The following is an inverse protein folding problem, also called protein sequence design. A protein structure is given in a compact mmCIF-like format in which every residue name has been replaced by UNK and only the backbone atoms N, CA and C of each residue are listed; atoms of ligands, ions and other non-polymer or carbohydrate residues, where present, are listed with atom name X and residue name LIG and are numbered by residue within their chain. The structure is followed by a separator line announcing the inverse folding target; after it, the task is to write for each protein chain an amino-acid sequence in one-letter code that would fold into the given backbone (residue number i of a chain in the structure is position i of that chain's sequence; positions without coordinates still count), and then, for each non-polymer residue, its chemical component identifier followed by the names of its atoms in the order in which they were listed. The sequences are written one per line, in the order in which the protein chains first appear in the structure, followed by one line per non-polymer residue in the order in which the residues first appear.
data_IF_688271559075
#
_entry.id   IF_688271559075
#
_cell.length_a   1.000
_cell.length_b   1.000
_cell.length_c   1.000
_cell.angle_alpha   90.00
_cell.angle_beta   90.00
_cell.angle_gamma   90.00
#
_symmetry.space_group_name_H-M   'P 1'
#
loop_
_entity.id
_entity.type
_entity.pdbx_description
1 polymer ?
#
# COMPACT_ATOMS: atom_id res chain seq x y z
N UNK A 1 -5.85 14.85 10.57
CA UNK A 1 -4.65 14.24 9.21
C UNK A 1 -4.00 15.61 8.64
N UNK A 2 -4.60 17.05 8.97
CA UNK A 2 -3.88 18.31 8.69
C UNK A 2 -2.15 17.96 9.69
N UNK A 3 -1.80 17.40 10.01
CA UNK A 3 -0.56 17.73 10.81
C UNK A 3 -0.04 17.21 9.35
N UNK A 4 -0.33 15.95 9.09
CA UNK A 4 0.78 15.27 7.59
C UNK A 4 0.97 16.09 6.56
N UNK A 5 0.04 17.15 6.33
CA UNK A 5 0.57 18.46 5.34
C UNK A 5 2.35 18.97 5.57
N UNK A 6 2.73 18.58 6.33
CA UNK A 6 4.02 19.35 6.61
C UNK A 6 4.73 18.55 7.43
N UNK A 7 4.16 17.58 8.23
CA UNK A 7 4.95 16.73 8.75
C UNK A 7 5.16 15.39 8.75
N UNK A 8 4.93 15.13 7.30
CA UNK A 8 4.56 13.58 6.42
C UNK A 8 5.77 12.90 6.36
N UNK A 9 6.64 13.24 5.73
CA UNK A 9 8.37 12.68 5.82
C UNK A 9 8.87 12.48 7.13
N UNK A 10 8.68 13.51 7.72
CA UNK A 10 9.02 13.75 8.71
C UNK A 10 8.77 12.47 10.12
N UNK A 11 7.39 12.64 10.20
CA UNK A 11 7.39 11.16 11.13
C UNK A 11 7.28 10.45 10.08
N UNK A 12 7.23 9.94 9.01
CA UNK A 12 7.74 8.29 8.01
C UNK A 12 9.50 8.07 8.26
N UNK A 13 9.98 8.94 8.70
CA UNK A 13 11.27 9.34 8.83
C UNK A 13 11.47 8.56 10.16
N UNK A 14 10.95 8.37 11.30
CA UNK A 14 10.92 8.25 12.86
C UNK A 14 11.53 6.90 13.17
N UNK A 15 11.16 5.98 11.88
CA UNK A 15 12.04 4.66 12.34
C UNK A 15 12.42 4.09 10.93
N UNK A 16 12.93 2.75 11.26
CA UNK A 16 13.64 2.00 9.91
C UNK A 16 12.49 1.72 9.31
N UNK A 17 11.75 1.78 9.59
CA UNK A 17 9.84 0.97 9.36
C UNK A 17 8.43 1.62 9.87
N UNK A 18 8.25 2.73 9.20
CA UNK A 18 6.87 3.35 9.69
C UNK A 18 5.96 3.09 8.92
N UNK A 19 4.59 2.69 9.45
CA UNK A 19 3.37 2.63 8.95
C UNK A 19 1.98 3.17 10.03
N UNK A 20 1.20 4.09 8.97
CA UNK A 20 0.28 4.78 9.63
C UNK A 20 -0.95 4.09 9.47
N UNK A 21 -1.48 3.98 10.17
CA UNK A 21 -3.27 3.22 10.11
C UNK A 21 -4.59 4.15 10.59
N UNK A 22 -5.30 4.43 9.20
CA UNK A 22 -6.86 5.09 9.74
C UNK A 22 -7.92 4.03 8.73
N UNK A 23 -8.72 4.76 9.04
CA UNK A 23 -10.10 4.46 8.55
C UNK A 23 -11.12 5.26 7.55
N UNK A 24 -10.22 6.12 7.68
CA UNK A 24 -10.81 7.98 7.25
C UNK A 24 -12.04 8.34 8.00
N UNK A 25 -12.63 7.83 8.28
CA UNK A 25 -14.03 8.30 9.32
C UNK A 25 -13.47 9.39 9.97
N UNK A 26 -12.73 9.63 10.89
CA UNK A 26 -12.78 10.60 11.83
C UNK A 26 -11.82 11.79 11.57
N UNK A 27 -11.47 11.28 9.87
CA UNK A 27 -10.17 12.17 9.44
C UNK A 27 -8.44 12.49 10.03
N UNK A 28 -8.43 11.18 10.94
CA UNK A 28 -7.54 10.99 11.98
C UNK A 28 -6.52 9.70 11.50
N UNK A 29 -5.14 9.53 12.00
CA UNK A 29 -4.63 9.00 11.95
C UNK A 29 -4.75 7.88 13.47
N UNK A 30 -5.04 6.71 13.74
CA UNK A 30 -5.47 6.26 14.41
C UNK A 30 -4.80 5.44 15.32
N UNK A 31 -3.48 4.82 14.67
CA UNK A 31 -2.39 4.68 14.95
C UNK A 31 -1.15 4.66 14.11
N UNK A 32 0.13 4.43 14.63
CA UNK A 32 1.22 4.47 13.62
C UNK A 32 1.90 3.32 14.55
N UNK A 33 3.13 2.59 13.49
CA UNK A 33 3.62 1.69 14.23
C UNK A 33 5.36 2.07 13.60
N UNK A 34 5.96 1.90 14.44
CA UNK A 34 7.14 1.89 13.80
C UNK A 34 8.46 0.86 14.68
N UNK A 35 8.90 0.69 13.39
CA UNK A 35 9.77 -0.29 13.87
C UNK A 35 11.46 -0.24 13.59
N UNK A 36 12.22 -0.05 14.37
CA UNK A 36 13.49 0.55 14.63
C UNK A 36 14.55 -0.45 14.99
N UNK A 37 15.42 0.03 14.47
CA UNK A 37 17.19 -0.69 14.81
C UNK A 37 17.38 -0.30 16.08
N UNK A 38 17.97 -1.45 16.80
CA UNK A 38 18.83 -1.38 17.76
C UNK A 38 19.87 -1.00 17.92
N UNK A 39 20.58 -1.42 16.78
CA UNK A 39 22.49 -0.97 16.51
C UNK A 39 22.81 0.27 16.16
N UNK A 40 23.43 0.98 17.28
CA UNK A 40 23.36 2.80 17.51
C UNK A 40 24.01 2.90 16.31
N UNK A 41 25.17 2.31 15.63
CA UNK A 41 25.86 2.33 14.32
C UNK A 41 24.94 3.08 13.11
N UNK A 42 23.45 1.96 13.15
CA UNK A 42 22.60 2.26 12.29
C UNK A 42 21.43 2.98 12.28
N UNK A 43 21.40 3.23 13.82
CA UNK A 43 20.43 3.88 14.36
C UNK A 43 20.17 5.61 14.58
N UNK A 44 20.03 6.26 13.16
CA UNK A 44 19.91 7.55 13.41
C UNK A 44 18.62 7.98 14.19
N UNK A 45 18.44 7.12 14.86
CA UNK A 45 17.14 7.02 15.74
C UNK A 45 16.62 7.91 17.12
N UNK A 46 16.90 8.86 16.75
CA UNK A 46 16.48 10.21 17.92
C UNK A 46 15.13 10.17 18.25
N UNK A 47 14.22 9.47 19.91
CA UNK A 47 13.81 9.44 20.36
C UNK A 47 12.68 10.63 19.83
N UNK A 48 11.37 10.12 18.31
CA UNK A 48 10.75 11.12 18.15
C UNK A 48 9.52 11.33 18.93
N UNK A 49 9.64 12.30 18.75
CA UNK A 49 7.84 13.14 20.03
C UNK A 49 6.90 13.11 19.24
N UNK A 50 5.79 11.80 18.95
CA UNK A 50 4.59 12.10 19.09
C UNK A 50 3.67 12.80 19.56
N UNK A 51 4.06 12.73 20.79
CA UNK A 51 3.15 13.57 21.73
C UNK A 51 2.48 15.16 21.50
N UNK A 52 3.92 15.75 20.60
CA UNK A 52 3.37 16.93 19.86
C UNK A 52 2.45 17.21 19.05
N UNK A 53 2.32 15.67 18.46
CA UNK A 53 0.87 15.37 17.30
C UNK A 53 0.05 14.65 18.15
N UNK A 54 -0.09 14.63 19.47
CA UNK A 54 -1.27 14.47 20.08
C UNK A 54 -1.05 12.50 20.32
N UNK A 55 -0.36 12.07 19.58
CA UNK A 55 -0.40 10.38 19.74
C UNK A 55 0.24 10.12 21.19
N UNK A 56 -0.07 9.03 21.31
CA UNK A 56 0.37 8.24 23.24
C UNK A 56 0.88 6.72 22.75
N UNK A 57 2.03 6.59 23.53
CA UNK A 57 2.50 5.60 22.98
C UNK A 57 1.86 3.76 23.70
N UNK A 58 1.77 3.24 23.37
CA UNK A 58 0.56 1.85 23.95
C UNK A 58 1.85 1.43 24.37
N UNK A 59 1.60 1.53 25.44
CA UNK A 59 2.90 0.46 26.66
C UNK A 59 2.32 -0.91 27.51
N UNK A 60 1.02 -1.03 27.84
CA UNK A 60 0.16 -1.81 28.18
C UNK A 60 -0.16 -3.42 27.62
N UNK A 61 -0.18 -3.18 26.51
CA UNK A 61 -0.62 -4.29 24.92
C UNK A 61 -0.06 -3.76 24.00
N UNK A 62 0.37 -4.99 23.56
CA UNK A 62 0.22 -5.47 21.85
C UNK A 62 -1.24 -4.99 20.94
N UNK A 63 -0.83 -4.46 19.87
CA UNK A 63 -2.08 -4.18 18.93
C UNK A 63 -1.54 -4.69 17.76
N UNK A 64 -2.84 -4.87 17.01
CA UNK A 64 -2.89 -5.44 15.81
C UNK A 64 -2.87 -4.47 14.05
N UNK A 65 -3.37 -4.20 12.69
CA UNK A 65 -3.53 -3.45 12.36
C UNK A 65 -5.02 -2.91 12.11
N UNK A 66 -5.79 -3.51 12.31
CA UNK A 66 -7.24 -3.43 12.61
C UNK A 66 -7.22 -3.50 14.48
N UNK A 67 -7.40 -2.07 14.93
CA UNK A 67 -7.28 -2.41 16.64
C UNK A 67 -8.24 -3.26 17.17
N UNK A 68 -9.47 -3.34 16.72
CA UNK A 68 -10.73 -3.83 17.33
C UNK A 68 -10.43 -5.89 17.48
N UNK A 69 -9.53 -5.81 16.44
CA UNK A 69 -8.74 -7.55 16.66
C UNK A 69 -8.21 -7.51 17.81
N UNK A 70 -7.98 -8.88 18.24
CA UNK A 70 -6.81 -9.27 19.07
C UNK A 70 -5.62 -9.44 18.02
N UNK A 71 -4.64 -9.35 19.45
CA UNK A 71 -3.45 -8.94 18.82
C UNK A 71 -2.54 -10.19 18.77
N UNK A 72 -3.12 -11.49 19.47
CA UNK A 72 -2.22 -12.86 19.54
C UNK A 72 -1.24 -12.98 18.50
N UNK A 73 -1.58 -12.54 17.02
CA UNK A 73 -1.21 -13.30 15.77
C UNK A 73 -0.28 -11.95 15.36
N UNK A 74 0.00 -10.85 16.38
CA UNK A 74 0.71 -9.60 15.74
C UNK A 74 2.59 -10.04 16.02
N UNK A 75 2.94 -9.53 15.48
CA UNK A 75 4.70 -9.65 15.88
C UNK A 75 4.71 -8.52 17.16
N UNK A 76 5.59 -9.10 18.15
CA UNK A 76 5.86 -8.62 19.71
C UNK A 76 5.79 -6.87 19.47
N UNK A 77 5.17 -6.34 20.47
CA UNK A 77 5.41 -4.95 20.50
C UNK A 77 5.90 -3.62 21.89
N UNK A 78 5.77 -2.86 22.26
CA UNK A 78 5.88 -2.39 23.24
C UNK A 78 7.33 -1.89 23.39
N UNK A 79 8.15 -1.65 22.46
CA UNK A 79 9.75 -1.49 22.17
C UNK A 79 10.38 -2.54 22.60
N UNK A 80 10.16 -3.77 22.80
CA UNK A 80 11.05 -5.06 23.16
C UNK A 80 11.93 -5.42 21.97
N UNK A 81 13.07 -5.46 22.63
CA UNK A 81 14.17 -5.87 21.19
C UNK A 81 13.71 -7.06 20.93
N UNK A 82 14.11 -7.62 19.56
CA UNK A 82 14.15 -9.25 18.81
C UNK A 82 14.75 -8.89 17.24
N UNK A 83 14.96 -10.34 16.96
CA UNK A 83 15.06 -10.58 15.28
C UNK A 83 14.53 -9.78 14.18
N UNK A 84 14.83 -9.52 13.03
CA UNK A 84 14.78 -8.52 12.55
C UNK A 84 13.59 -9.28 11.65
N UNK A 85 13.51 -10.48 11.57
CA UNK A 85 12.05 -11.16 11.02
C UNK A 85 10.66 -11.57 11.97
N UNK A 86 11.20 -11.28 13.22
CA UNK A 86 9.97 -11.36 14.18
C UNK A 86 9.56 -9.63 14.21
N UNK A 87 10.32 -8.88 13.84
CA UNK A 87 9.95 -7.05 13.76
C UNK A 87 9.50 -6.39 12.66
N UNK A 88 9.73 -6.50 11.04
CA UNK A 88 9.49 -6.56 10.02
C UNK A 88 7.95 -6.54 9.72
N UNK A 89 7.80 -8.39 9.57
CA UNK A 89 6.20 -8.31 9.97
C UNK A 89 5.59 -8.04 10.48
N UNK A 90 4.06 -7.55 10.41
CA UNK A 90 2.86 -7.10 11.02
C UNK A 90 2.16 -8.58 11.99
N UNK A 91 2.68 -9.66 11.15
CA UNK A 91 2.02 -10.87 11.97
C UNK A 91 3.05 -12.11 12.02
N UNK A 92 2.80 -12.59 12.90
CA UNK A 92 4.18 -13.83 13.19
C UNK A 92 4.19 -14.76 12.18
N UNK A 93 5.51 -15.12 11.88
CA UNK A 93 5.77 -16.48 11.05
C UNK A 93 4.94 -17.71 11.03
N UNK A 94 4.48 -17.75 12.40
CA UNK A 94 3.74 -19.27 13.06
C UNK A 94 1.96 -19.11 13.47
N UNK A 95 1.42 -18.14 12.40
CA UNK A 95 0.35 -17.58 12.54
C UNK A 95 -0.10 -17.87 11.44
N UNK A 96 -1.78 -18.10 11.23
CA UNK A 96 -2.38 -18.05 9.92
C UNK A 96 -2.79 -17.08 9.63
N UNK A 97 -2.18 -17.11 8.04
CA UNK A 97 -2.60 -15.90 7.31
C UNK A 97 -4.17 -15.28 7.10
N UNK A 98 -3.57 -14.06 7.30
CA UNK A 98 -5.41 -12.98 6.95
C UNK A 98 -5.51 -12.26 7.99
N UNK A 99 -5.81 -11.02 7.54
CA UNK A 99 -6.52 -10.25 8.85
C UNK A 99 -7.47 -10.64 9.76
N UNK A 100 -8.52 -11.65 8.38
CA UNK A 100 -10.02 -12.42 9.11
C UNK A 100 -9.88 -13.67 8.12
N UNK A 101 -9.13 -13.37 7.17
CA UNK A 101 -9.30 -14.92 6.08
C UNK A 101 -10.49 -14.51 5.39
N UNK A 102 -11.05 -13.60 5.31
CA UNK A 102 -12.59 -12.95 4.50
C UNK A 102 -12.19 -11.05 4.04
N UNK A 103 -11.23 -11.55 3.07
CA UNK A 103 -10.51 -10.33 3.03
C UNK A 103 -10.21 -9.92 1.43
N UNK A 104 -10.35 -8.23 0.86
CA UNK A 104 -9.93 -8.09 -0.63
C UNK A 104 -9.14 -7.20 -0.44
N UNK A 105 -8.11 -6.67 -0.90
CA UNK A 105 -7.11 -5.61 -1.02
C UNK A 105 -7.21 -4.62 -2.15
N UNK A 106 -6.65 -3.31 -2.17
CA UNK A 106 -6.26 -2.93 -3.28
C UNK A 106 -5.23 -2.04 -2.73
N UNK A 107 -4.61 -1.57 -3.48
CA UNK A 107 -3.13 -0.61 -2.60
C UNK A 107 -2.88 0.04 -4.06
N UNK A 108 -2.25 1.60 -3.89
CA UNK A 108 -2.04 2.72 -4.88
C UNK A 108 -0.86 3.12 -4.47
N UNK A 109 0.20 3.58 -5.24
CA UNK A 109 1.64 4.07 -5.26
C UNK A 109 1.21 5.32 -5.68
N UNK A 110 1.93 6.33 -5.13
CA UNK A 110 2.27 7.40 -5.87
C UNK A 110 3.79 8.50 -5.42
N UNK A 111 4.18 9.39 -5.97
CA UNK A 111 5.18 10.14 -5.71
C UNK A 111 5.05 10.80 -4.60
N UNK A 112 6.40 10.24 -3.65
CA UNK A 112 6.71 10.87 -2.04
C UNK A 112 6.18 12.31 -1.96
N UNK A 113 6.01 13.20 -2.82
CA UNK A 113 5.91 14.55 -2.51
C UNK A 113 4.47 14.99 -2.55
N UNK A 114 3.45 13.80 -3.61
CA UNK A 114 2.09 13.93 -3.47
C UNK A 114 1.47 13.61 -2.47
N UNK A 115 2.89 12.55 -1.28
CA UNK A 115 1.72 12.32 -0.02
C UNK A 115 0.42 12.70 0.64
N UNK A 116 0.19 13.71 0.47
CA UNK A 116 -0.67 14.92 1.31
C UNK A 116 -1.52 15.03 0.24
N UNK A 117 -1.61 15.36 -0.67
CA UNK A 117 -2.45 15.15 -1.77
C UNK A 117 -3.36 14.17 -2.18
N UNK A 118 -2.78 12.94 -2.46
CA UNK A 118 -3.01 11.13 -2.74
C UNK A 118 -4.04 11.13 -0.74
N UNK A 119 -3.17 11.40 0.05
CA UNK A 119 -4.33 11.42 1.87
C UNK A 119 -5.58 11.70 1.21
N UNK A 120 -5.32 13.12 0.94
CA UNK A 120 -6.60 13.70 0.97
C UNK A 120 -7.55 13.60 -0.02
N UNK A 121 -7.08 13.23 -1.40
CA UNK A 121 -7.83 12.69 -2.39
C UNK A 121 -8.68 11.64 -2.40
N UNK A 122 -8.50 10.32 -0.91
CA UNK A 122 -8.52 9.31 -0.73
C UNK A 122 -10.19 9.31 0.13
N UNK A 123 -9.31 10.53 1.40
CA UNK A 123 -10.23 10.93 2.15
C UNK A 123 -11.46 11.08 2.04
N UNK A 124 -11.90 11.90 0.81
CA UNK A 124 -12.79 12.63 0.19
C UNK A 124 -13.89 11.43 -0.10
N UNK A 125 -13.70 10.12 -0.05
CA UNK A 125 -14.09 9.05 -0.24
C UNK A 125 -15.06 8.56 1.09
N UNK A 126 -14.46 9.20 2.28
CA UNK A 126 -14.28 8.63 3.75
C UNK A 126 -15.52 7.62 4.04
N UNK A 127 -16.52 8.38 3.62
CA UNK A 127 -18.41 8.24 4.23
C UNK A 127 -18.61 6.34 3.58
N UNK A 128 -17.87 6.07 2.08
CA UNK A 128 -18.04 5.20 1.08
C UNK A 128 -16.72 4.24 1.50
N UNK A 129 -15.90 4.39 2.08
CA UNK A 129 -14.42 3.61 2.46
C UNK A 129 -14.94 2.74 3.78
N UNK A 130 -15.40 3.68 4.67
CA UNK A 130 -15.56 3.00 6.05
C UNK A 130 -16.32 1.61 6.56
N UNK A 131 -17.58 1.79 5.72
CA UNK A 131 -18.67 0.76 5.94
C UNK A 131 -17.31 -0.63 5.24
N UNK A 132 -16.55 -0.50 4.47
CA UNK A 132 -16.44 -1.80 3.38
C UNK A 132 -14.73 -1.90 3.66
N UNK A 133 -14.01 -0.71 4.43
CA UNK A 133 -12.54 -1.09 4.71
C UNK A 133 -13.15 -1.67 6.41
N UNK A 134 -11.69 -2.77 6.38
CA UNK A 134 -11.59 -3.06 7.73
C UNK A 134 -10.19 -2.01 8.39
N UNK A 135 -9.17 -1.59 7.35
CA UNK A 135 -8.24 -0.70 8.03
C UNK A 135 -7.43 -0.05 6.10
N UNK A 136 -6.89 1.11 6.21
CA UNK A 136 -5.97 1.72 5.20
C UNK A 136 -4.78 1.55 5.98
N UNK A 137 -3.72 1.20 5.48
CA UNK A 137 -1.65 1.77 5.96
C UNK A 137 -1.53 2.22 4.87
N UNK A 138 -1.14 3.26 5.57
CA UNK A 138 0.50 4.35 4.46
C UNK A 138 1.53 4.05 4.93
N UNK A 139 2.45 3.46 3.88
CA UNK A 139 3.68 3.63 3.66
C UNK A 139 4.38 4.06 2.71
N UNK A 140 5.83 4.03 3.27
CA UNK A 140 7.02 4.29 2.24
C UNK A 140 7.97 3.80 1.88
N UNK A 141 7.86 3.79 0.00
CA UNK A 141 9.07 2.52 -0.90
C UNK A 141 10.38 3.03 -1.50
N UNK A 142 11.35 3.06 -1.65
CA UNK A 142 12.33 3.83 -2.42
C UNK A 142 12.23 3.84 -3.58
N UNK A 143 13.23 4.15 -4.86
CA UNK A 143 13.04 4.11 -5.92
C UNK A 143 13.56 2.50 -6.12
N UNK A 144 13.15 1.87 -7.23
CA UNK A 144 14.12 0.40 -8.05
C UNK A 144 13.66 0.78 -9.52
N UNK A 145 14.54 -0.23 -9.96
CA UNK A 145 14.57 -0.36 -11.43
C UNK A 145 14.07 -1.78 -12.02
N UNK A 146 12.98 -1.88 -11.09
CA UNK A 146 12.15 -2.91 -11.97
C UNK A 146 11.13 -2.52 -12.98
N UNK A 147 11.00 -3.12 -13.90
CA UNK A 147 10.21 -2.02 -15.44
C UNK A 147 8.66 -2.43 -15.06
N UNK A 148 8.40 -3.36 -13.96
CA UNK A 148 6.88 -3.19 -14.07
C UNK A 148 6.50 -3.25 -12.45
N UNK A 149 7.79 -2.39 -11.24
CA UNK A 149 7.32 -2.55 -10.01
C UNK A 149 6.38 -0.78 -10.28
N UNK A 150 5.15 -0.69 -9.28
CA UNK A 150 4.78 0.52 -8.94
C UNK A 150 6.02 1.40 -8.23
N UNK A 151 6.92 0.86 -8.09
CA UNK A 151 7.76 2.06 -7.28
C UNK A 151 8.98 2.04 -8.30
N UNK A 152 9.19 1.80 -9.77
CA UNK A 152 10.30 2.42 -10.86
C UNK A 152 10.57 3.69 -11.00
N UNK A 153 12.09 3.79 -10.72
CA UNK A 153 12.18 5.14 -10.66
C UNK A 153 11.74 6.03 -9.79
N UNK A 154 10.92 5.73 -8.94
CA UNK A 154 10.08 6.88 -7.95
C UNK A 154 10.21 6.37 -6.20
N UNK A 155 11.09 7.49 -5.66
CA UNK A 155 10.50 7.37 -4.08
C UNK A 155 8.85 7.32 -4.12
N UNK A 156 8.46 6.35 -3.51
CA UNK A 156 6.67 5.88 -3.50
C UNK A 156 6.36 6.24 -2.11
N UNK A 157 5.04 6.77 -2.19
CA UNK A 157 3.89 6.31 -0.91
C UNK A 157 3.03 5.71 -1.53
N UNK A 158 2.55 4.23 -0.85
CA UNK A 158 1.72 3.76 -0.73
C UNK A 158 0.70 3.93 -0.13
N UNK A 159 -0.59 3.77 -0.40
CA UNK A 159 -2.04 3.93 0.52
C UNK A 159 -2.66 2.31 0.07
N UNK A 160 -2.53 1.53 1.14
CA UNK A 160 -3.15 -0.06 1.14
C UNK A 160 -4.26 -0.22 1.83
N UNK A 161 -4.93 -1.09 1.48
CA UNK A 161 -6.31 -1.11 1.78
C UNK A 161 -6.88 -2.80 2.07
N UNK A 162 -7.22 -3.06 2.97
CA UNK A 162 -7.52 -4.71 3.60
C UNK A 162 -9.44 -4.20 3.21
N UNK A 163 -10.15 -4.64 2.64
CA UNK A 163 -11.42 -4.61 2.57
C UNK A 163 -12.38 -5.76 3.17
N UNK A 164 -13.12 -5.40 3.46
CA UNK A 164 -14.49 -6.61 3.93
C UNK A 164 -14.51 -7.07 2.47
N UNK A 165 -14.93 -8.49 2.35
CA UNK A 165 -14.99 -9.40 1.51
C UNK A 165 -15.97 -9.13 0.39
N UNK A 166 -16.81 -7.82 0.01
CA UNK A 166 -17.73 -6.99 -0.17
C UNK A 166 -17.51 -6.98 -2.32
N UNK A 167 -17.02 -7.87 -2.89
CA UNK A 167 -16.55 -7.69 -3.67
C UNK A 167 -17.02 -6.66 -4.88
N UNK A 168 -18.45 -6.67 -4.78
CA UNK A 168 -19.19 -5.75 -5.74
C UNK A 168 -19.00 -4.20 -5.06
N UNK A 169 -19.21 -3.67 -4.02
CA UNK A 169 -19.23 -2.56 -3.55
C UNK A 169 -17.54 -1.79 -3.30
N UNK A 170 -16.99 -2.70 -3.63
CA UNK A 170 -15.55 -2.47 -3.64
C UNK A 170 -15.22 -1.76 -4.48
N UNK A 171 -15.52 -2.65 -5.98
CA UNK A 171 -15.14 -2.17 -6.87
C UNK A 171 -15.31 -1.43 -7.79
N UNK A 172 -16.98 -0.97 -7.42
CA UNK A 172 -17.66 0.47 -7.49
C UNK A 172 -17.27 1.91 -6.67
N UNK A 173 -16.61 1.62 -5.69
CA UNK A 173 -16.12 2.73 -5.14
C UNK A 173 -14.56 2.68 -5.95
N UNK A 174 -13.73 1.34 -6.05
CA UNK A 174 -12.29 1.75 -6.85
C UNK A 174 -12.74 2.68 -7.98
N UNK A 175 -13.49 2.10 -9.27
CA UNK A 175 -13.76 2.80 -10.44
C UNK A 175 -13.82 3.99 -9.99
N UNK A 176 -14.68 4.68 -9.20
CA UNK A 176 -14.76 6.55 -9.21
C UNK A 176 -13.95 7.28 -8.18
N UNK A 177 -12.92 6.36 -7.51
CA UNK A 177 -12.09 7.07 -6.59
C UNK A 177 -10.51 7.05 -7.64
N UNK A 178 -10.24 5.54 -8.20
CA UNK A 178 -9.50 5.60 -9.31
C UNK A 178 -9.35 7.18 -10.34
N UNK A 179 -10.46 7.20 -10.66
CA UNK A 179 -10.32 8.58 -11.54
C UNK A 179 -9.95 10.05 -10.75
N UNK A 180 -9.98 9.62 -9.30
CA UNK A 180 -9.92 11.16 -8.77
C UNK A 180 -8.45 10.93 -8.59
N UNK A 181 -7.57 9.14 -8.24
CA UNK A 181 -6.02 9.19 -7.86
C UNK A 181 -5.43 9.47 -9.60
N UNK A 182 -6.20 9.11 -11.04
CA UNK A 182 -5.35 9.85 -12.45
C UNK A 182 -4.14 10.84 -11.96
N UNK A 183 -5.02 11.97 -11.86
CA UNK A 183 -4.26 13.14 -11.98
C UNK A 183 -3.21 13.09 -10.73
N UNK A 184 -3.27 12.45 -10.08
CA UNK A 184 -2.02 11.70 -9.21
C UNK A 184 -0.68 11.02 -9.43
N UNK A 185 -1.10 10.73 -10.76
CA UNK A 185 -0.33 9.29 -11.15
C UNK A 185 -0.03 8.09 -10.32
N UNK A 186 -1.41 7.88 -9.51
CA UNK A 186 -1.55 6.51 -8.93
C UNK A 186 -0.82 5.45 -9.38
N UNK A 187 -0.29 4.15 -9.36
CA UNK A 187 -0.05 3.05 -9.83
C UNK A 187 -0.02 2.08 -9.38
N UNK A 188 -1.42 1.08 -9.37
CA UNK A 188 -1.85 0.48 -8.74
C UNK A 188 -0.61 -1.06 -8.37
N UNK A 189 -1.17 -1.59 -7.30
CA UNK A 189 -0.49 -2.84 -7.06
C UNK A 189 -1.08 -3.99 -7.96
N UNK A 190 -0.03 -4.87 -8.73
CA UNK A 190 -0.46 -5.67 -9.95
C UNK A 190 -1.52 -6.66 -9.27
N UNK A 191 -0.68 -7.51 -8.12
CA UNK A 191 -1.50 -8.37 -7.01
C UNK A 191 -2.66 -8.01 -6.58
N UNK A 192 -3.50 -7.19 -6.40
CA UNK A 192 -4.34 -6.48 -5.71
C UNK A 192 -5.53 -6.10 -6.76
N UNK A 193 -7.06 -5.66 -6.09
CA UNK A 193 -7.83 -4.74 -6.58
C UNK A 193 -7.73 -3.79 -7.24
N UNK A 194 -7.83 -3.32 -8.69
CA UNK A 194 -8.01 -1.94 -9.05
C UNK A 194 -9.20 -2.14 -10.51
N UNK A 195 -9.12 -1.08 -10.89
CA UNK A 195 -9.96 -0.95 -12.17
C UNK A 195 -9.81 -0.13 -13.64
N UNK A 196 -8.58 0.43 -13.38
CA UNK A 196 -7.74 1.36 -14.38
C UNK A 196 -7.19 -0.18 -15.54
N UNK A 197 -7.75 1.06 -16.91
CA UNK A 197 -7.53 0.58 -17.76
C UNK A 197 -5.95 0.53 -18.53
N UNK A 198 -5.95 -0.11 -19.32
CA UNK A 198 -4.98 -0.71 -20.07
C UNK A 198 -4.01 0.58 -20.51
N UNK A 199 -4.77 1.77 -21.40
CA UNK A 199 -4.18 3.26 -22.03
C UNK A 199 -3.86 3.76 -20.30
N UNK A 200 -4.53 3.84 -19.96
CA UNK A 200 -4.17 4.96 -18.67
C UNK A 200 -2.95 3.84 -17.90
N UNK A 201 -2.79 2.71 -17.81
CA UNK A 201 -1.54 1.61 -17.34
C UNK A 201 -0.06 1.94 -18.05
N UNK A 202 -0.48 1.91 -19.35
CA UNK A 202 0.62 2.58 -20.18
C UNK A 202 1.17 3.58 -20.11
N UNK A 203 0.19 4.61 -19.63
CA UNK A 203 0.86 6.36 -20.27
C UNK A 203 1.35 6.50 -18.28
N UNK A 204 1.28 5.22 -16.95
CA UNK A 204 1.77 5.92 -15.79
C UNK A 204 3.21 4.74 -15.71
N UNK A 205 3.07 3.27 -16.35
CA UNK A 205 4.41 2.72 -16.38
C UNK A 205 5.34 2.75 -17.79
N UNK A 206 6.10 3.56 -17.91
CA UNK A 206 6.94 3.74 -18.84
C UNK A 206 7.80 2.37 -19.62
N UNK A 207 8.00 2.23 -18.83
CA UNK A 207 8.41 0.43 -19.26
C UNK A 207 7.35 -0.37 -20.07
N UNK A 208 6.41 -0.48 -19.92
CA UNK A 208 5.23 -1.46 -20.01
C UNK A 208 5.40 -1.82 -22.01
N UNK A 209 5.54 -0.55 -22.71
CA UNK A 209 5.43 -1.04 -24.32
C UNK A 209 7.00 -2.17 -24.58
N UNK A 210 7.68 -1.71 -23.45
CA UNK A 210 9.02 -2.74 -24.01
C UNK A 210 9.28 -4.09 -23.10
N UNK A 211 8.25 -3.99 -22.33
CA UNK A 211 8.23 -5.43 -20.87
C UNK A 211 7.04 -6.22 -21.99
N UNK A 212 6.17 -5.47 -22.51
CA UNK A 212 5.35 -6.31 -24.07
C UNK A 212 6.10 -7.30 -25.16
N UNK A 213 7.08 -6.32 -25.70
CA UNK A 213 7.83 -6.61 -26.34
C UNK A 213 8.53 -7.88 -26.19
N UNK A 214 8.94 -7.40 -24.93
CA UNK A 214 10.00 -8.62 -24.05
C UNK A 214 9.01 -10.21 -24.11
N UNK A 215 7.92 -10.07 -23.96
CA UNK A 215 7.28 -11.13 -23.80
C UNK A 215 7.28 -11.74 -25.03
N UNK A 216 7.07 -10.87 -26.55
CA UNK A 216 6.57 -11.21 -27.29
C UNK A 216 7.61 -11.64 -27.77
N UNK A 217 9.01 -11.64 -27.48
CA UNK A 217 10.37 -12.00 -27.95
C UNK A 217 10.45 -13.49 -27.29
N UNK A 218 10.18 -13.74 -26.32
CA UNK A 218 10.23 -14.69 -25.33
C UNK A 218 9.07 -16.36 -25.22
N UNK A 219 8.19 -15.70 -25.43
CA UNK A 219 6.81 -16.43 -25.23
C UNK A 219 5.91 -15.81 -26.21
N UNK A 220 6.45 -15.99 -27.57
CA UNK A 220 5.55 -15.45 -29.01
C UNK A 220 4.58 -16.22 -29.31
N UNK A 221 3.90 -17.51 -28.89
CA UNK A 221 3.25 -18.38 -28.94
C UNK A 221 2.16 -17.86 -27.43
N UNK A 222 2.60 -17.10 -26.47
CA UNK A 222 1.71 -16.64 -25.12
C UNK A 222 1.20 -17.59 -24.17
N UNK A 223 2.07 -19.00 -24.15
CA UNK A 223 1.71 -20.07 -23.19
C UNK A 223 1.65 -19.69 -21.44
N UNK A 224 2.42 -18.47 -21.57
CA UNK A 224 1.76 -18.39 -20.07
C UNK A 224 1.24 -16.44 -20.10
N UNK A 225 0.66 -16.37 -21.56
CA UNK A 225 -0.43 -15.35 -21.60
C UNK A 225 -2.14 -15.30 -20.73
N UNK A 226 -2.47 -14.84 -20.22
CA UNK A 226 -3.66 -15.34 -19.65
C UNK A 226 -4.96 -14.00 -19.48
N UNK A 227 -5.86 -13.52 -19.48
CA UNK A 227 -6.76 -12.77 -19.37
C UNK A 227 -6.27 -10.96 -18.78
N UNK A 228 -5.46 -11.45 -17.57
CA UNK A 228 -5.52 -10.71 -16.73
C UNK A 228 -4.12 -9.94 -17.33
N UNK A 229 -3.09 -10.37 -18.65
CA UNK A 229 -2.17 -9.90 -19.23
C UNK A 229 -2.71 -9.47 -20.54
N UNK A 230 -3.71 -10.18 -21.06
CA UNK A 230 -4.53 -9.65 -22.41
C UNK A 230 -5.35 -8.35 -21.74
N UNK A 231 -5.78 -8.30 -20.73
CA UNK A 231 -6.24 -6.95 -20.34
C UNK A 231 -5.67 -5.68 -19.71
N UNK A 232 -4.67 -5.48 -19.67
CA UNK A 232 -3.67 -4.86 -18.83
C UNK A 232 -2.29 -4.08 -19.53
N UNK A 233 -1.46 -5.64 -19.79
CA UNK A 233 -0.22 -5.57 -20.76
C UNK A 233 -0.39 -5.32 -21.98
N UNK A 234 -0.95 -6.70 -22.52
CA UNK A 234 -1.50 -6.40 -24.35
C UNK A 234 -2.61 -5.29 -24.99
N UNK A 235 -3.25 -5.47 -24.01
CA UNK A 235 -4.60 -4.51 -24.51
C UNK A 235 -5.76 -5.21 -25.51
N UNK A 236 -6.96 -4.70 -25.62
CA UNK A 236 -8.41 -5.69 -26.31
C UNK A 236 -7.72 -5.82 -27.54
N UNK A 237 -7.01 -5.78 -28.27
CA UNK A 237 -6.03 -5.94 -30.02
C UNK A 237 -5.03 -6.51 -30.59
N UNK A 238 -4.24 -7.66 -29.92
CA UNK A 238 -3.74 -8.28 -30.43
C UNK A 238 -3.69 -9.73 -30.60
N UNK A 239 -4.72 -9.82 -31.90
CA UNK A 239 -4.93 -11.11 -31.90
C UNK A 239 -4.16 -12.02 -31.80
N UNK A 240 -4.31 -13.51 -31.02
CA UNK A 240 -3.23 -14.48 -31.01
C UNK A 240 -3.36 -15.25 -32.15
N UNK A 241 -1.80 -15.38 -32.38
CA UNK A 241 -1.72 -15.96 -34.01
C UNK A 241 -2.47 -17.61 -33.52
N UNK A 242 -3.29 -17.49 -34.41
CA UNK A 242 -3.78 -18.82 -34.28
C UNK A 242 -2.62 -19.99 -34.72
N UNK A 243 -2.11 -20.82 -33.71
CA UNK A 243 -1.46 -22.01 -34.14
C UNK A 243 -2.60 -22.72 -35.19
#
# INVERSE_FOLDING_TARGET
MSVLKNHFEEIMSSGYSVSLYTRFQDQNIYQVRIKSLTDPNHSNHKEFDFERFGAKKIVDRDVRSIIELPADFSTVQRGIPGPWHERLPHIRIDSIPGATGAEVHSEYFFPIERAYEAIMAVESFRERIDPLVYTTEIRTIEADEFWLSPCYKQRSMAIHFTWKQDVKNVMQLLSVMEEKLKPLKARPHWGKLFTFTHEYLESVYEKLPRFRQLLIKYDPHGKFRNEFLDKYIFGKKEERAKI
#
